data_IF_836237495252
#
_entry.id   IF_836237495252
#
_cell.length_a   1.000
_cell.length_b   1.000
_cell.length_c   1.000
_cell.angle_alpha   90.00
_cell.angle_beta   90.00
_cell.angle_gamma   90.00
#
_symmetry.space_group_name_H-M   'P 1'
#
loop_
_entity.id
_entity.type
_entity.pdbx_description
1 polymer ?
#
# COMPACT_ATOMS: atom_id res chain seq x y z
N UNK A 1 5.42 -3.44 -2.95
CA UNK A 1 5.75 -2.80 -4.30
C UNK A 1 6.90 -1.75 -4.73
N UNK A 2 7.03 -1.38 -5.99
CA UNK A 2 7.92 -0.24 -6.20
C UNK A 2 6.94 1.11 -6.32
N UNK A 3 7.27 1.91 -5.39
CA UNK A 3 6.84 3.20 -5.23
C UNK A 3 7.04 4.22 -6.56
N UNK A 4 5.21 4.26 -6.19
CA UNK A 4 5.32 5.46 -8.13
C UNK A 4 6.04 6.55 -7.71
N UNK A 5 6.31 7.45 -6.70
CA UNK A 5 6.96 8.53 -6.30
C UNK A 5 8.63 8.53 -6.29
N UNK A 6 9.00 7.50 -5.54
CA UNK A 6 10.07 6.72 -5.24
C UNK A 6 10.64 5.64 -6.49
N UNK A 7 11.01 5.89 -7.80
CA UNK A 7 10.76 5.09 -8.77
C UNK A 7 11.65 3.71 -8.31
N UNK A 8 12.90 3.94 -7.59
CA UNK A 8 13.64 2.87 -6.88
C UNK A 8 13.57 2.62 -5.08
N UNK A 9 12.30 2.69 -4.98
CA UNK A 9 12.26 2.83 -3.21
C UNK A 9 11.69 1.62 -3.34
N UNK A 10 11.70 0.57 -2.52
CA UNK A 10 11.06 -0.60 -2.24
C UNK A 10 9.94 -0.43 -1.07
N UNK A 11 8.68 -0.33 -1.29
CA UNK A 11 7.74 -0.18 -0.01
C UNK A 11 7.86 -1.14 1.28
N UNK A 12 8.06 -0.44 2.20
CA UNK A 12 7.93 -1.45 3.50
C UNK A 12 6.74 -2.09 4.02
N UNK A 13 6.55 -3.53 3.96
CA UNK A 13 4.97 -3.95 4.80
C UNK A 13 4.93 -3.23 6.29
N UNK A 14 4.35 -2.84 7.07
CA UNK A 14 4.13 -2.70 7.82
C UNK A 14 2.56 -2.18 8.82
N UNK A 15 2.33 -3.14 9.97
CA UNK A 15 1.31 -3.86 10.14
C UNK A 15 0.87 -2.08 11.29
N UNK A 16 -0.06 -1.89 11.08
CA UNK A 16 -1.13 -0.74 11.53
C UNK A 16 -2.53 -0.84 11.94
N UNK A 17 -2.67 -1.57 13.55
CA UNK A 17 -3.64 -2.16 14.19
C UNK A 17 -4.52 -3.32 13.52
N UNK A 18 -3.47 -4.48 13.07
CA UNK A 18 -3.75 -5.46 12.33
C UNK A 18 -3.69 -4.99 11.00
N UNK A 19 -3.96 -4.27 10.16
CA UNK A 19 -3.98 -3.58 8.83
C UNK A 19 -2.67 -4.28 8.19
N UNK A 20 -2.18 -4.76 7.32
CA UNK A 20 -1.00 -4.49 6.51
C UNK A 20 -0.84 -3.49 5.49
N UNK A 21 -0.31 -2.41 5.87
CA UNK A 21 -0.04 -1.31 4.82
C UNK A 21 1.36 -1.21 4.27
N UNK A 22 1.57 -1.03 2.96
CA UNK A 22 2.48 -0.82 2.47
C UNK A 22 3.13 0.63 2.90
N UNK A 23 4.09 0.62 3.38
CA UNK A 23 4.63 2.80 3.68
C UNK A 23 6.00 2.85 2.70
N UNK A 24 6.24 3.87 2.18
CA UNK A 24 7.58 4.61 1.94
C UNK A 24 8.18 5.33 3.01
N UNK A 25 9.54 4.69 3.25
CA UNK A 25 10.29 5.72 4.39
C UNK A 25 11.10 6.71 3.39
N UNK A 26 10.79 7.02 2.20
CA UNK A 26 11.55 7.89 1.42
C UNK A 26 10.25 9.33 1.27
N UNK A 27 9.23 9.27 1.14
CA UNK A 27 7.91 10.34 0.38
C UNK A 27 7.11 10.25 1.46
N UNK A 28 7.50 9.14 2.56
CA UNK A 28 5.99 8.81 3.86
C UNK A 28 4.78 8.94 3.46
N UNK A 29 4.72 8.50 1.84
CA UNK A 29 3.15 7.97 1.25
C UNK A 29 3.65 6.61 1.66
N UNK A 30 2.13 6.18 1.75
CA UNK A 30 1.22 5.04 2.33
C UNK A 30 0.56 4.72 1.16
N UNK A 31 0.79 3.31 0.40
CA UNK A 31 0.48 2.51 -0.47
C UNK A 31 -0.58 1.37 -0.21
N UNK A 32 -1.90 1.46 -0.31
CA UNK A 32 -3.17 -0.31 -0.28
C UNK A 32 -3.02 -0.38 -1.37
N UNK A 33 -2.87 -1.91 -1.51
CA UNK A 33 -3.16 -2.52 -2.51
C UNK A 33 -4.72 -2.79 -2.91
N UNK A 34 -5.41 -2.53 -4.37
CA UNK A 34 -7.01 -2.46 -4.71
C UNK A 34 -7.27 -3.57 -5.11
N UNK A 35 -6.86 -4.91 -4.13
CA UNK A 35 -7.54 -5.87 -4.62
C UNK A 35 -8.15 -6.17 -3.70
N UNK A 36 -8.75 -5.86 -2.21
CA UNK A 36 -9.71 -5.91 -1.50
C UNK A 36 -11.15 -4.96 -1.63
N UNK A 37 -11.22 -4.48 -2.98
CA UNK A 37 -12.88 -4.19 -3.32
C UNK A 37 -13.46 -4.38 -4.56
N UNK A 38 -13.15 -6.11 -4.81
CA UNK A 38 -13.91 -7.32 -5.11
C UNK A 38 -15.15 -7.80 -4.58
N UNK A 39 -15.28 -7.86 -3.32
CA UNK A 39 -15.99 -8.71 -2.48
C UNK A 39 -17.39 -7.64 -1.54
N UNK A 40 -17.24 -6.64 -2.26
CA UNK A 40 -18.56 -6.26 -2.17
C UNK A 40 -19.40 -6.01 -3.47
N UNK A 41 -20.13 -7.18 -3.90
CA UNK A 41 -21.39 -6.47 -5.10
C UNK A 41 -21.94 -5.47 -4.88
N UNK A 42 -22.21 -4.49 -5.46
CA UNK A 42 -22.64 -3.36 -6.33
C UNK A 42 -22.73 -3.31 -7.58
N UNK A 43 -23.04 -4.55 -8.54
CA UNK A 43 -24.27 -4.28 -9.43
C UNK A 43 -24.57 -5.60 -10.15
#
# INVERSE_FOLDING_TARGET
MKCSICTDVNLTISDCQGIEIDYCPECRGVWLDRCELDKTGFV
#
